data_IF_748022564886
#
_entry.id   IF_748022564886
#
_cell.length_a   1.000
_cell.length_b   1.000
_cell.length_c   1.000
_cell.angle_alpha   90.00
_cell.angle_beta   90.00
_cell.angle_gamma   90.00
#
_symmetry.space_group_name_H-M   'P 1'
#
loop_
_entity.id
_entity.type
_entity.pdbx_description
1 polymer ?
#
# COMPACT_ATOMS: atom_id res chain seq x y z
N UNK A 1 -18.65 -15.94 -48.53
CA UNK A 1 -17.65 -16.28 -46.90
C UNK A 1 -17.12 -14.79 -46.53
N UNK A 2 -17.54 -13.72 -46.27
CA UNK A 2 -16.90 -12.79 -45.71
C UNK A 2 -16.06 -12.79 -44.53
N UNK A 3 -14.80 -12.77 -44.84
CA UNK A 3 -13.96 -12.21 -43.74
C UNK A 3 -14.15 -11.08 -43.10
N UNK A 4 -14.78 -11.26 -41.79
CA UNK A 4 -15.03 -9.70 -40.80
C UNK A 4 -13.35 -9.65 -39.79
N UNK A 5 -12.40 -8.75 -40.71
CA UNK A 5 -11.52 -8.50 -40.18
C UNK A 5 -12.00 -7.85 -38.79
N UNK A 6 -10.79 -8.24 -37.65
CA UNK A 6 -10.67 -8.42 -36.40
C UNK A 6 -10.56 -6.88 -36.02
N UNK A 7 -11.18 -5.78 -35.39
CA UNK A 7 -10.85 -4.56 -34.91
C UNK A 7 -9.02 -4.82 -34.12
N UNK A 8 -8.42 -4.01 -34.96
CA UNK A 8 -6.65 -3.74 -34.10
C UNK A 8 -6.86 -3.70 -33.08
N UNK A 9 -5.60 -4.37 -31.96
CA UNK A 9 -5.74 -4.51 -30.87
C UNK A 9 -5.44 -3.14 -30.32
N UNK A 10 -5.85 -2.39 -29.10
CA UNK A 10 -5.43 -1.62 -28.72
C UNK A 10 -4.15 -1.00 -28.50
N UNK A 11 -3.40 -0.07 -29.14
CA UNK A 11 -2.14 0.45 -28.98
C UNK A 11 -2.06 1.34 -27.51
N UNK A 12 -2.53 0.52 -26.37
CA UNK A 12 -3.09 1.71 -25.30
C UNK A 12 -2.31 1.05 -23.60
N UNK A 13 -1.46 -0.13 -24.10
CA UNK A 13 -1.15 -0.65 -22.94
C UNK A 13 0.41 0.14 -22.27
N UNK A 14 1.22 0.74 -23.39
CA UNK A 14 2.22 1.07 -23.02
C UNK A 14 2.20 2.44 -22.13
N UNK A 15 1.21 2.90 -22.40
CA UNK A 15 0.44 4.23 -21.13
C UNK A 15 -0.06 4.48 -20.18
N UNK A 16 -0.60 2.96 -19.92
CA UNK A 16 -1.06 2.59 -18.54
C UNK A 16 -0.08 2.05 -17.40
N UNK A 17 0.90 1.33 -17.80
CA UNK A 17 2.30 1.46 -17.32
C UNK A 17 3.31 2.40 -16.82
N UNK A 18 3.12 3.46 -17.54
CA UNK A 18 3.84 4.40 -17.44
C UNK A 18 2.75 5.39 -16.59
N UNK A 19 1.76 5.38 -16.44
CA UNK A 19 0.82 5.96 -15.42
C UNK A 19 1.07 5.12 -13.86
N UNK A 20 1.60 4.17 -13.81
CA UNK A 20 1.36 3.38 -12.49
C UNK A 20 2.65 4.02 -11.87
N UNK A 21 4.13 4.30 -13.02
CA UNK A 21 5.04 4.26 -12.73
C UNK A 21 5.44 5.77 -12.02
N UNK A 22 4.51 6.55 -12.35
CA UNK A 22 4.36 7.95 -12.24
C UNK A 22 3.74 8.02 -11.01
N UNK A 23 3.25 7.20 -10.46
CA UNK A 23 2.83 7.92 -8.73
C UNK A 23 4.01 6.78 -7.92
N UNK A 24 4.44 6.04 -8.32
CA UNK A 24 5.79 5.90 -7.33
C UNK A 24 6.96 6.75 -7.40
N UNK A 25 7.10 7.28 -6.39
CA UNK A 25 8.25 8.94 -6.06
C UNK A 25 9.24 8.51 -4.78
N UNK A 26 10.60 9.33 -5.49
CA UNK A 26 11.05 9.33 -4.58
C UNK A 26 10.49 10.28 -3.06
N UNK A 27 11.06 10.47 -1.71
CA UNK A 27 10.90 11.74 -1.17
C UNK A 27 10.70 12.65 -1.08
N UNK A 28 11.60 13.33 -1.88
CA UNK A 28 12.41 14.83 -2.13
C UNK A 28 10.83 15.54 -3.43
N UNK A 29 10.90 14.40 -4.05
CA UNK A 29 9.72 14.75 -5.20
C UNK A 29 8.11 14.76 -4.47
N UNK A 30 7.91 13.61 -4.00
CA UNK A 30 6.90 13.61 -2.96
C UNK A 30 6.38 14.61 -2.20
N UNK A 31 7.57 14.72 -1.85
CA UNK A 31 7.40 15.99 -0.91
C UNK A 31 6.53 17.43 -1.47
N UNK A 32 7.54 17.45 -2.67
CA UNK A 32 7.62 19.10 -3.47
C UNK A 32 5.77 18.99 -4.23
N UNK A 33 5.36 17.27 -4.38
CA UNK A 33 4.10 17.39 -5.03
C UNK A 33 2.83 17.37 -3.96
N UNK A 34 3.09 17.26 -2.42
CA UNK A 34 2.45 17.46 -1.25
C UNK A 34 2.26 18.94 -0.94
N UNK A 35 3.68 19.60 -1.12
CA UNK A 35 3.51 21.08 -1.53
C UNK A 35 2.43 21.98 -2.26
N UNK A 36 2.76 21.35 -3.61
CA UNK A 36 1.92 22.00 -4.74
C UNK A 36 0.33 21.41 -4.45
N UNK A 37 0.32 20.17 -4.13
CA UNK A 37 -1.36 20.01 -3.66
C UNK A 37 -2.13 20.45 -2.14
N UNK A 38 -1.02 21.27 -1.51
CA UNK A 38 -1.99 21.95 -0.51
C UNK A 38 -1.97 23.63 -1.13
N UNK A 39 -0.61 23.97 -2.17
CA UNK A 39 -1.11 25.28 -2.52
C UNK A 39 -2.35 25.42 -3.33
N UNK A 40 -2.81 24.26 -3.66
CA UNK A 40 -4.55 24.15 -4.28
C UNK A 40 -5.47 23.95 -3.60
N UNK A 41 -5.20 24.37 -2.02
CA UNK A 41 -6.23 23.72 -1.02
C UNK A 41 -6.79 22.44 -1.27
N UNK A 42 -6.03 21.10 -1.64
CA UNK A 42 -6.13 19.82 -1.47
C UNK A 42 -5.45 19.37 -0.64
N UNK A 43 -6.16 18.64 0.23
CA UNK A 43 -6.01 17.63 1.54
C UNK A 43 -4.98 16.41 1.48
N UNK A 44 -3.87 16.49 2.27
CA UNK A 44 -3.55 14.82 1.86
C UNK A 44 -3.48 14.28 2.82
N UNK A 45 -3.72 12.52 2.55
CA UNK A 45 -4.07 12.42 3.57
C UNK A 45 -2.47 10.83 3.40
N UNK A 46 -2.10 10.67 4.82
CA UNK A 46 -0.98 9.74 4.61
C UNK A 46 -1.17 8.55 5.29
N UNK A 47 -1.10 7.59 4.84
CA UNK A 47 -1.20 6.26 5.49
C UNK A 47 0.58 4.80 5.28
N UNK A 48 0.94 4.28 6.30
CA UNK A 48 2.11 3.28 5.74
C UNK A 48 1.21 1.80 5.93
N UNK A 49 2.53 0.83 5.19
CA UNK A 49 2.19 -0.69 5.50
C UNK A 49 3.49 -1.24 5.07
N UNK A 50 3.28 -2.35 5.14
CA UNK A 50 3.56 -3.89 4.52
C UNK A 50 3.46 -3.77 2.93
N UNK A 51 2.15 -4.04 3.27
CA UNK A 51 1.30 -4.40 1.61
C UNK A 51 1.81 -5.51 1.33
N UNK A 52 2.29 -6.61 1.86
CA UNK A 52 3.12 -7.98 0.94
C UNK A 52 2.26 -8.66 0.47
N UNK A 53 1.12 -9.13 0.84
CA UNK A 53 0.31 -9.97 -0.17
C UNK A 53 -1.18 -9.02 -0.14
N UNK A 54 -1.82 -8.74 -1.08
CA UNK A 54 -2.76 -7.74 -1.03
C UNK A 54 -4.53 -8.31 -0.90
N UNK A 55 -4.96 -8.03 -0.01
CA UNK A 55 -6.58 -8.86 0.00
C UNK A 55 -7.48 -7.72 0.22
N UNK A 56 -8.81 -7.69 0.01
CA UNK A 56 -10.13 -6.69 0.04
C UNK A 56 -9.90 -6.09 1.24
N UNK A 57 -9.23 -6.39 2.56
CA UNK A 57 -9.21 -5.55 3.48
C UNK A 57 -7.75 -4.75 3.06
N UNK A 58 -7.29 -4.58 2.62
CA UNK A 58 -6.39 -3.98 2.41
C UNK A 58 -7.07 -2.57 1.30
N UNK A 59 -7.68 -3.06 0.45
CA UNK A 59 -8.52 -2.06 -0.47
C UNK A 59 -9.38 -1.39 0.16
N UNK A 60 -10.20 -1.68 1.26
CA UNK A 60 -11.24 -1.14 1.82
C UNK A 60 -11.21 -0.09 2.67
N UNK A 61 -9.82 -0.53 3.04
CA UNK A 61 -9.12 0.45 4.09
C UNK A 61 -8.66 1.43 3.31
N UNK A 62 -7.88 1.27 2.83
CA UNK A 62 -7.33 2.45 1.21
C UNK A 62 -8.06 3.38 0.77
N UNK A 63 -9.36 2.81 0.53
CA UNK A 63 -10.39 3.73 -0.07
C UNK A 63 -11.33 4.21 1.22
N UNK A 64 -11.29 4.11 2.38
CA UNK A 64 -12.12 4.70 3.68
C UNK A 64 -10.34 5.77 3.52
N UNK A 65 -9.34 5.40 3.78
CA UNK A 65 -8.30 6.48 3.67
C UNK A 65 -7.98 7.36 2.90
N UNK A 66 -8.65 7.28 1.41
CA UNK A 66 -8.89 7.94 0.36
C UNK A 66 -10.01 9.04 0.76
N UNK A 67 -10.87 8.40 1.13
CA UNK A 67 -12.41 9.26 1.26
C UNK A 67 -12.45 10.69 2.22
N UNK A 68 -11.15 10.24 3.43
CA UNK A 68 -10.74 11.43 4.23
C UNK A 68 -10.23 12.98 3.44
N UNK A 69 -9.29 13.21 2.19
CA UNK A 69 -9.25 13.89 1.63
C UNK A 69 -8.98 13.92 -0.03
N UNK A 70 -8.11 14.42 -0.51
CA UNK A 70 -8.01 14.57 -1.83
C UNK A 70 -7.15 13.63 -2.42
N UNK A 71 -5.94 13.19 -1.88
CA UNK A 71 -4.78 12.88 -2.16
C UNK A 71 -3.93 11.97 -1.23
N UNK A 72 -4.30 10.69 -1.57
CA UNK A 72 -3.93 9.70 -0.83
C UNK A 72 -1.98 9.27 -1.26
N UNK A 73 -1.55 9.32 -0.22
CA UNK A 73 -0.24 9.11 -0.54
C UNK A 73 0.48 8.00 0.50
N UNK A 74 0.51 6.76 0.15
CA UNK A 74 0.84 5.11 0.83
C UNK A 74 2.08 5.39 0.87
N UNK A 75 3.14 5.05 2.32
CA UNK A 75 4.39 4.67 2.87
C UNK A 75 4.31 3.62 2.46
N UNK A 76 5.29 3.20 1.76
CA UNK A 76 5.37 1.49 1.78
C UNK A 76 6.83 1.23 2.40
N UNK A 77 6.72 0.03 3.08
CA UNK A 77 8.03 -0.63 4.13
C UNK A 77 8.84 -0.97 3.30
N UNK A 78 10.23 -0.76 3.18
CA UNK A 78 11.30 -1.45 1.99
C UNK A 78 11.32 -2.81 2.13
N UNK A 79 12.11 -3.82 1.12
CA UNK A 79 12.48 -5.54 2.09
C UNK A 79 13.18 -5.57 3.52
N UNK A 80 13.95 -4.68 3.55
CA UNK A 80 14.53 -4.82 4.48
C UNK A 80 13.49 -3.91 6.07
N UNK A 81 12.91 -3.18 6.04
CA UNK A 81 12.29 -2.88 6.84
C UNK A 81 11.08 -3.88 7.45
N UNK A 82 10.99 -4.27 6.38
CA UNK A 82 9.98 -5.67 6.68
C UNK A 82 10.18 -6.70 7.17
N UNK A 83 11.74 -6.86 6.79
CA UNK A 83 12.28 -8.07 7.18
C UNK A 83 12.99 -8.01 8.91
N UNK A 84 12.94 -6.67 9.28
CA UNK A 84 13.39 -6.08 10.35
C UNK A 84 11.91 -6.36 11.59
N UNK A 85 11.06 -5.86 10.62
CA UNK A 85 9.60 -5.85 12.19
C UNK A 85 8.52 -6.73 11.85
N UNK A 86 8.58 -7.69 11.06
CA UNK A 86 8.18 -9.04 10.65
C UNK A 86 9.00 -10.74 10.67
N UNK A 87 10.18 -10.41 10.65
CA UNK A 87 10.74 -11.47 10.35
C UNK A 87 10.91 -12.06 9.35
N UNK A 88 12.15 -13.16 8.96
CA UNK A 88 11.87 -14.01 7.75
C UNK A 88 10.45 -15.06 8.06
N UNK A 89 9.79 -16.00 7.13
CA UNK A 89 10.62 -15.06 5.50
C UNK A 89 9.83 -14.21 4.79
N UNK A 90 9.41 -12.94 5.77
CA UNK A 90 8.77 -12.19 5.09
C UNK A 90 9.67 -10.58 4.67
N UNK A 91 9.53 -10.17 3.31
CA UNK A 91 8.31 -9.95 2.92
C UNK A 91 7.96 -10.99 1.75
N UNK A 92 7.07 -11.48 1.10
CA UNK A 92 7.16 -12.85 0.18
C UNK A 92 7.34 -11.81 -1.33
N UNK A 93 6.67 -10.56 -1.13
CA UNK A 93 7.04 -10.12 -2.67
C UNK A 93 7.37 -8.68 -2.46
N UNK A 94 8.52 -8.21 -3.42
CA UNK A 94 9.80 -7.67 -3.74
C UNK A 94 8.92 -6.26 -3.11
N UNK A 95 9.78 -5.49 -2.71
CA UNK A 95 8.92 -4.09 -2.50
C UNK A 95 8.51 -3.23 -4.12
N UNK A 96 9.94 -3.50 -5.29
CA UNK A 96 9.07 -2.78 -6.25
C UNK A 96 7.97 -3.32 -6.69
N UNK A 97 7.61 -4.72 -6.33
CA UNK A 97 6.49 -5.46 -7.20
C UNK A 97 5.05 -4.76 -6.29
N UNK A 98 5.62 -4.73 -5.16
CA UNK A 98 4.30 -4.12 -3.96
C UNK A 98 3.89 -3.09 -4.40
N UNK A 99 4.92 -2.04 -4.92
CA UNK A 99 4.98 -0.74 -5.25
C UNK A 99 4.24 -0.35 -5.72
N UNK A 100 4.41 -1.49 -7.05
CA UNK A 100 3.71 -1.30 -8.49
C UNK A 100 2.41 -1.46 -8.26
N UNK A 101 1.81 -2.97 -7.75
CA UNK A 101 0.92 -3.37 -7.24
C UNK A 101 -0.84 -2.57 -6.83
N UNK A 102 0.27 -1.40 -5.97
CA UNK A 102 -0.51 -0.73 -4.52
C UNK A 102 -0.82 0.78 -5.56
N UNK A 103 0.10 1.17 -6.10
CA UNK A 103 0.40 2.41 -7.29
C UNK A 103 -1.27 2.21 -8.20
N UNK A 104 -1.18 0.87 -8.82
CA UNK A 104 -2.36 0.22 -9.42
C UNK A 104 -3.41 0.55 -8.83
N UNK A 105 -4.08 0.14 -7.55
CA UNK A 105 -4.98 0.93 -7.02
C UNK A 105 -5.45 2.35 -7.38
N UNK A 106 -7.08 2.54 -7.83
CA UNK A 106 -7.46 3.70 -7.89
C UNK A 106 -7.54 4.85 -6.89
N UNK A 107 -7.74 4.50 -5.54
CA UNK A 107 -7.48 5.24 -4.27
C UNK A 107 -6.29 5.88 -3.90
N UNK A 108 -5.04 5.26 -4.59
CA UNK A 108 -3.72 5.37 -4.41
C UNK A 108 -3.27 6.43 -5.33
N UNK A 109 -3.40 7.55 -4.52
CA UNK A 109 -2.20 8.70 -5.48
C UNK A 109 -0.54 8.85 -6.03
N UNK A 110 -0.09 8.61 -4.55
CA UNK A 110 1.01 8.43 -4.54
C UNK A 110 1.77 6.88 -3.55
N UNK A 111 2.72 6.56 -4.14
CA UNK A 111 3.71 5.53 -3.32
C UNK A 111 5.27 5.92 -3.00
N UNK A 112 5.65 5.96 -1.62
CA UNK A 112 6.77 6.28 -1.31
C UNK A 112 7.35 5.37 -0.08
N UNK A 113 8.65 4.34 -0.79
CA UNK A 113 9.12 3.71 -0.01
C UNK A 113 9.93 4.28 0.64
N UNK A 114 10.11 3.48 2.31
CA UNK A 114 10.83 4.06 3.38
C UNK A 114 11.51 2.63 4.12
N UNK A 115 13.13 2.99 4.17
CA UNK A 115 13.97 1.87 4.63
C UNK A 115 13.85 1.72 6.23
N UNK A 116 13.36 2.99 6.69
CA UNK A 116 13.44 2.89 8.43
C UNK A 116 12.09 1.94 9.25
N UNK A 117 13.00 1.72 10.48
CA UNK A 117 11.11 0.65 11.31
C UNK A 117 9.85 1.12 11.43
N UNK A 118 10.31 2.69 10.98
CA UNK A 118 8.45 3.81 11.63
C UNK A 118 8.62 4.75 9.83
N UNK A 119 7.72 5.43 9.88
CA UNK A 119 7.42 6.13 8.55
C UNK A 119 7.87 7.84 9.41
N UNK A 120 8.10 8.20 10.57
CA UNK A 120 8.24 9.35 11.16
C UNK A 120 8.96 10.11 10.29
N UNK A 121 10.13 9.89 10.11
CA UNK A 121 10.98 10.96 8.97
C UNK A 121 10.30 11.27 7.86
N UNK A 122 9.21 10.35 7.47
CA UNK A 122 8.86 10.40 5.93
C UNK A 122 7.70 11.19 6.58
N UNK A 123 7.06 11.11 7.56
CA UNK A 123 5.78 11.76 7.97
C UNK A 123 6.30 13.21 8.24
N UNK A 124 7.13 13.56 8.61
CA UNK A 124 8.05 14.69 8.70
C UNK A 124 8.43 15.89 8.02
N UNK A 125 9.07 15.24 6.75
CA UNK A 125 8.98 15.46 5.50
C UNK A 125 7.64 15.71 4.89
N UNK A 126 7.01 15.10 4.64
CA UNK A 126 5.37 14.74 3.57
C UNK A 126 4.76 16.33 4.16
N UNK A 127 4.80 16.35 5.88
CA UNK A 127 3.40 16.92 6.68
C UNK A 127 1.98 17.00 5.90
N UNK A 128 1.67 15.80 5.83
CA UNK A 128 0.47 15.34 5.53
C UNK A 128 -0.84 15.94 6.67
N UNK A 129 -2.17 16.70 6.16
CA UNK A 129 -2.84 17.12 6.44
C UNK A 129 -3.29 16.26 7.73
N UNK A 130 -3.42 14.92 6.94
CA UNK A 130 -4.35 13.39 7.55
C UNK A 130 -3.33 12.56 7.90
N UNK A 131 -3.00 12.06 8.50
CA UNK A 131 -2.32 10.96 9.19
C UNK A 131 -3.59 9.77 9.67
N UNK A 132 -3.50 8.82 9.20
CA UNK A 132 -4.22 7.76 8.73
C UNK A 132 -3.63 6.54 9.17
N UNK A 133 -3.70 5.33 10.40
CA UNK A 133 -3.19 3.95 10.98
C UNK A 133 -4.40 2.95 11.02
N UNK A 134 -4.15 1.96 10.21
CA UNK A 134 -5.48 0.44 10.21
C UNK A 134 -4.67 -0.22 11.66
N UNK A 135 -6.36 -0.25 12.31
CA UNK A 135 -6.30 -0.93 13.54
C UNK A 135 -6.67 0.02 14.85
N UNK A 136 -7.11 -0.99 15.81
CA UNK A 136 -7.56 -0.14 17.05
C UNK A 136 -6.50 0.66 17.79
N UNK A 137 -6.13 1.23 17.08
CA UNK A 137 -4.89 2.68 18.03
C UNK A 137 -5.45 3.44 18.62
N UNK A 138 -4.77 3.76 19.97
CA UNK A 138 -4.77 5.02 20.23
C UNK A 138 -4.20 6.37 19.63
N UNK A 139 -4.62 7.50 19.28
CA UNK A 139 -4.17 8.08 18.08
C UNK A 139 -2.47 8.80 18.46
N UNK A 140 -2.67 9.16 20.22
CA UNK A 140 -1.24 9.19 20.80
C UNK A 140 -0.57 8.03 20.73
N UNK A 141 -0.96 7.12 19.99
CA UNK A 141 0.30 5.70 19.96
C UNK A 141 0.78 5.91 18.22
N UNK A 142 -0.17 6.50 17.38
CA UNK A 142 0.26 6.71 16.08
C UNK A 142 1.62 6.93 16.02
N UNK A 143 2.79 6.55 15.63
CA UNK A 143 3.76 7.39 15.15
C UNK A 143 3.73 8.31 14.30
N UNK A 144 4.44 9.49 14.25
CA UNK A 144 4.16 10.89 13.89
C UNK A 144 2.78 11.40 14.12
N UNK A 145 2.15 10.90 15.27
CA UNK A 145 1.07 12.06 15.77
C UNK A 145 1.31 13.46 16.09
N UNK A 146 2.40 12.99 16.85
CA UNK A 146 3.08 14.18 17.75
C UNK A 146 3.28 15.61 16.54
N UNK A 147 4.00 14.99 15.47
CA UNK A 147 4.35 15.58 14.22
C UNK A 147 3.42 16.67 13.68
N UNK A 148 2.11 15.67 13.38
CA UNK A 148 0.74 15.78 12.58
C UNK A 148 0.26 16.77 13.56
N UNK A 149 -0.42 16.91 14.70
CA UNK A 149 -1.21 17.35 15.50
C UNK A 149 -0.45 18.90 16.23
N UNK A 150 0.83 19.23 15.64
CA UNK A 150 1.93 20.13 16.23
C UNK A 150 1.45 21.19 15.18
N UNK A 151 1.07 20.82 14.15
CA UNK A 151 0.95 21.93 12.37
C UNK A 151 -0.36 22.17 12.55
N UNK A 152 -1.86 21.03 13.54
CA UNK A 152 -2.90 21.52 13.28
C UNK A 152 -3.65 20.29 12.07
N UNK A 153 -3.11 19.72 12.17
CA UNK A 153 -3.37 17.99 11.33
C UNK A 153 -4.32 17.27 12.19
N UNK A 154 -4.46 16.14 11.39
CA UNK A 154 -5.50 15.09 11.99
C UNK A 154 -4.28 14.00 12.02
N UNK A 155 -4.75 13.32 13.19
CA UNK A 155 -4.65 11.84 13.17
C UNK A 155 -5.83 10.88 13.99
N UNK A 156 -5.90 9.51 13.06
CA UNK A 156 -7.63 8.50 12.57
C UNK A 156 -6.54 7.40 13.14
N UNK A 157 -7.60 6.63 13.57
CA UNK A 157 -7.27 4.87 13.55
C UNK A 157 -8.47 4.43 12.60
N UNK A 158 -8.23 3.57 11.47
CA UNK A 158 -9.61 2.86 10.94
C UNK A 158 -9.26 1.67 11.15
N UNK A 159 -10.60 0.94 11.50
CA UNK A 159 -10.75 -0.43 12.12
C UNK A 159 -10.32 -1.44 10.55
N UNK A 160 -9.95 -2.38 10.97
CA UNK A 160 -9.34 -3.17 10.33
C UNK A 160 -10.91 -4.40 9.81
N UNK A 161 -11.05 -4.85 8.60
CA UNK A 161 -12.67 -5.47 8.56
C UNK A 161 -11.76 -7.03 8.98
N UNK A 162 -12.74 -7.65 9.95
CA UNK A 162 -12.32 -9.00 10.66
C UNK A 162 -12.32 -10.20 9.33
N UNK A 163 -11.95 -10.91 9.54
CA UNK A 163 -11.96 -12.05 8.99
C UNK A 163 -11.16 -12.70 7.61
N UNK A 164 -10.17 -11.72 7.27
CA UNK A 164 -8.77 -11.60 6.99
C UNK A 164 -7.58 -10.59 7.19
N UNK A 165 -6.66 -11.08 6.97
CA UNK A 165 -5.44 -10.29 7.40
C UNK A 165 -4.23 -11.85 6.19
N UNK A 166 -3.34 -11.17 6.21
CA UNK A 166 -2.00 -11.62 5.34
C UNK A 166 -1.45 -13.01 6.23
N UNK A 167 -1.50 -12.97 7.87
CA UNK A 167 -1.48 -14.24 7.89
C UNK A 167 -2.10 -15.62 7.95
N UNK A 168 -3.31 -15.15 8.25
CA UNK A 168 -4.36 -16.09 7.85
C UNK A 168 -4.53 -16.52 6.23
N UNK A 169 -3.96 -15.61 5.36
CA UNK A 169 -3.45 -16.20 4.19
C UNK A 169 -2.17 -17.31 3.98
N UNK A 170 -1.56 -16.53 4.48
CA UNK A 170 -0.24 -17.77 4.41
C UNK A 170 -0.53 -19.25 5.18
N UNK A 171 -1.74 -19.21 6.56
CA UNK A 171 -1.70 -20.54 6.69
C UNK A 171 -2.82 -20.90 5.56
N UNK A 172 -3.70 -20.47 5.09
CA UNK A 172 -4.61 -21.15 4.05
C UNK A 172 -3.43 -21.39 3.45
N UNK A 173 -2.80 -21.13 2.72
CA UNK A 173 -2.23 -21.31 1.46
C UNK A 173 -0.74 -22.67 2.03
N UNK A 174 -0.34 -22.12 3.30
CA UNK A 174 0.74 -23.35 3.87
C UNK A 174 -0.28 -24.88 3.83
N UNK A 175 -1.37 -25.09 4.36
CA UNK A 175 -2.04 -26.03 4.82
C UNK A 175 -2.66 -26.51 2.95
N UNK A 176 -3.33 -25.83 2.11
CA UNK A 176 -3.17 -26.19 1.00
C UNK A 176 -2.64 -27.06 0.29
N UNK A 177 -1.06 -26.53 0.44
CA UNK A 177 -0.07 -27.26 -0.16
C UNK A 177 0.67 -28.94 0.64
N UNK A 178 0.42 -28.79 1.74
CA UNK A 178 0.28 -29.86 2.77
C UNK A 178 -0.46 -30.96 2.30
N UNK A 179 -1.70 -30.41 2.01
CA UNK A 179 -2.47 -31.54 1.58
C UNK A 179 -2.26 -31.91 0.01
N UNK A 180 -1.53 -31.16 -0.91
CA UNK A 180 -1.71 -31.82 -1.96
C UNK A 180 -0.38 -32.24 -1.98
N UNK A 181 1.02 -32.59 -0.95
CA UNK A 181 2.25 -33.02 -1.19
C UNK A 181 1.30 -34.35 -0.24
N UNK A 182 0.48 -34.62 0.49
CA UNK A 182 0.08 -35.81 1.13
C UNK A 182 -0.61 -37.24 -0.26
N UNK A 183 -1.35 -36.19 -0.83
CA UNK A 183 -2.26 -36.67 -1.95
C UNK A 183 -1.43 -37.35 -3.04
N UNK A 184 -0.24 -36.60 -3.43
CA UNK A 184 0.68 -37.06 -3.81
C UNK A 184 1.47 -38.15 -4.08
N UNK A 185 1.69 -38.22 -2.76
CA UNK A 185 2.27 -39.90 -2.03
C UNK A 185 1.79 -40.94 -1.87
N UNK A 186 0.18 -40.37 -1.62
CA UNK A 186 -0.58 -41.92 -1.86
C UNK A 186 -0.62 -42.63 -2.97
N UNK A 187 -0.65 -41.66 -4.14
CA UNK A 187 -0.96 -42.29 -5.30
C UNK A 187 0.81 -43.23 -6.39
N UNK A 188 1.57 -42.75 -5.81
CA UNK A 188 2.84 -43.81 -5.70
C UNK A 188 3.08 -44.79 -4.88
N UNK A 189 2.38 -45.18 -4.12
CA UNK A 189 2.20 -46.87 -3.01
C UNK A 189 0.86 -47.77 -4.10
#
# INVERSE_FOLDING_TARGET
MVLRELPASPKNNYNQVTMIKNKIKGWEEAALLCDNFRSQDKKVVFTNGCFDILHSGHIQYLEQAKALGDILVLGLNSDDSVRRIKGAPRPIVSEMDRAFVVAALQCVDLVVIFEQDTPYELIRLLKPDILVKGGDWKTEDIVGADIVQAYGGKVLSLPYRSGISTTELFHKIASAFADITMKDNENYE
#
